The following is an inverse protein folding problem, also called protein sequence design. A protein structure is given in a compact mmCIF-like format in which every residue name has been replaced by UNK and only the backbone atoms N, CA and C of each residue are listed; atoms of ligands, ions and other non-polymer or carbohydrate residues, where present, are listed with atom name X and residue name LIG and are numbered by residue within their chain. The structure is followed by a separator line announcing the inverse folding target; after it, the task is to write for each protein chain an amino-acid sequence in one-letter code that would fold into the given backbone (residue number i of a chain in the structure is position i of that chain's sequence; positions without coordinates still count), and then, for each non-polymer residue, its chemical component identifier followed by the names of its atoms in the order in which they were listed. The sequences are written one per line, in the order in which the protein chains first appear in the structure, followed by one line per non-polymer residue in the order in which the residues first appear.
data_IF_758143747758
#
_entry.id   IF_758143747758
#
_cell.length_a   1.000
_cell.length_b   1.000
_cell.length_c   1.000
_cell.angle_alpha   90.00
_cell.angle_beta   90.00
_cell.angle_gamma   90.00
#
_symmetry.space_group_name_H-M   'P 1'
#
loop_
_entity.id
_entity.type
_entity.pdbx_description
1 polymer ?
#
# COMPACT_ATOMS: atom_id res chain seq x y z
N UNK A 1 30.34 -21.58 1.12
CA UNK A 1 29.02 -21.52 -0.09
C UNK A 1 27.94 -21.66 0.53
N UNK A 2 27.37 -22.84 1.59
CA UNK A 2 25.89 -23.33 1.95
C UNK A 2 25.71 -22.58 3.34
N UNK A 3 26.87 -21.97 3.79
CA UNK A 3 26.39 -21.05 5.21
C UNK A 3 26.39 -19.92 4.78
N UNK A 4 26.18 -19.04 3.50
CA UNK A 4 25.54 -17.82 3.37
C UNK A 4 24.10 -18.00 2.74
N UNK A 5 24.17 -19.64 1.93
CA UNK A 5 22.14 -19.46 1.79
C UNK A 5 21.72 -20.16 2.90
N UNK A 6 21.93 -20.49 4.23
CA UNK A 6 21.33 -20.91 5.12
C UNK A 6 21.15 -19.66 6.28
N UNK A 7 22.15 -18.92 6.53
CA UNK A 7 22.44 -18.45 7.38
C UNK A 7 22.38 -16.48 6.83
N UNK A 8 22.57 -16.58 5.61
CA UNK A 8 22.84 -14.81 4.87
C UNK A 8 23.80 -14.85 5.07
N UNK A 9 24.09 -13.34 4.16
CA UNK A 9 24.90 -12.43 4.73
C UNK A 9 25.64 -11.84 5.62
N UNK A 10 24.62 -11.89 6.42
CA UNK A 10 24.54 -10.82 7.77
C UNK A 10 23.93 -12.28 9.07
N UNK A 11 24.68 -12.80 9.68
CA UNK A 11 24.59 -14.03 10.78
C UNK A 11 23.79 -13.04 11.78
N UNK A 12 22.29 -13.44 12.00
CA UNK A 12 21.87 -12.46 13.21
C UNK A 12 21.28 -14.02 13.81
N UNK A 13 21.69 -13.26 15.29
CA UNK A 13 20.72 -14.46 16.17
C UNK A 13 19.05 -14.61 16.29
N UNK A 14 18.69 -15.43 17.19
CA UNK A 14 16.91 -15.48 16.92
C UNK A 14 16.82 -14.41 17.29
N UNK A 15 17.17 -13.47 18.41
CA UNK A 15 16.43 -12.36 18.97
C UNK A 15 16.58 -11.36 18.24
N UNK A 16 18.04 -11.31 16.89
CA UNK A 16 17.86 -10.39 16.22
C UNK A 16 16.96 -10.19 14.80
N UNK A 17 16.43 -11.65 14.93
CA UNK A 17 15.29 -11.71 14.04
C UNK A 17 13.80 -11.23 13.82
N UNK A 18 14.54 -11.85 15.87
CA UNK A 18 12.73 -10.74 16.22
C UNK A 18 12.66 -9.65 16.37
N UNK A 19 13.79 -8.80 16.63
CA UNK A 19 13.86 -7.57 16.53
C UNK A 19 13.63 -7.00 15.25
N UNK A 20 14.81 -7.35 14.39
CA UNK A 20 14.15 -7.15 12.79
C UNK A 20 12.52 -7.11 12.42
N UNK A 21 11.94 -8.22 12.64
CA UNK A 21 10.52 -8.93 12.17
C UNK A 21 9.62 -7.46 12.84
N UNK A 22 9.62 -7.10 14.04
CA UNK A 22 8.74 -6.48 14.88
C UNK A 22 8.86 -4.64 14.28
N UNK A 23 10.80 -4.65 13.68
CA UNK A 23 10.69 -3.37 13.61
C UNK A 23 10.15 -2.87 11.99
N UNK A 24 10.52 -4.16 11.03
CA UNK A 24 9.61 -3.59 9.60
C UNK A 24 8.69 -3.83 9.59
N UNK A 25 7.37 -4.96 10.35
CA UNK A 25 6.05 -5.02 11.04
C UNK A 25 5.69 -3.51 11.22
N UNK A 26 6.22 -2.87 12.22
CA UNK A 26 6.11 -1.73 12.75
C UNK A 26 5.94 -0.72 11.59
N UNK A 27 7.18 -0.41 11.61
CA UNK A 27 7.26 0.88 10.12
C UNK A 27 6.04 0.46 8.76
N UNK A 28 6.02 -0.60 8.35
CA UNK A 28 5.32 -0.86 7.39
C UNK A 28 3.40 -0.45 8.22
N UNK A 29 3.17 -0.79 9.69
CA UNK A 29 1.72 -0.44 10.07
C UNK A 29 1.91 1.11 9.97
N UNK A 30 3.19 1.81 10.47
CA UNK A 30 3.05 2.88 10.14
C UNK A 30 2.76 3.83 8.84
N UNK A 31 3.51 3.31 8.03
CA UNK A 31 3.13 3.57 6.39
C UNK A 31 2.00 3.39 5.65
N UNK A 32 0.91 2.52 6.33
CA UNK A 32 -0.44 2.18 6.11
C UNK A 32 -1.25 3.01 6.80
N UNK A 33 -1.00 2.91 7.84
CA UNK A 33 -2.15 3.54 8.79
C UNK A 33 -1.98 5.04 8.58
N UNK A 34 -1.08 5.64 9.25
CA UNK A 34 -0.69 7.13 8.95
C UNK A 34 -0.36 7.67 7.35
N UNK A 35 0.70 7.21 6.79
CA UNK A 35 0.95 7.55 5.36
C UNK A 35 -0.28 7.48 4.39
N UNK A 36 -0.48 6.13 4.11
CA UNK A 36 -1.62 5.64 3.21
C UNK A 36 -3.10 6.32 3.46
N UNK A 37 -3.30 5.91 4.69
CA UNK A 37 -5.05 5.75 5.13
C UNK A 37 -5.58 7.32 5.67
N UNK A 38 -4.64 7.36 6.61
CA UNK A 38 -4.64 9.46 7.37
C UNK A 38 -4.34 10.03 6.22
N UNK A 39 -3.08 10.39 5.63
CA UNK A 39 -2.20 11.26 5.02
C UNK A 39 -3.03 11.45 3.67
N UNK A 40 -2.95 10.61 2.47
CA UNK A 40 -3.00 10.34 1.35
C UNK A 40 -4.16 10.15 1.33
N UNK A 41 -5.16 9.40 1.44
CA UNK A 41 -6.55 8.95 1.31
C UNK A 41 -7.46 10.07 2.30
N UNK A 42 -7.69 10.56 2.92
CA UNK A 42 -8.32 11.63 3.88
C UNK A 42 -8.21 12.83 4.68
N UNK A 43 -6.50 13.33 3.93
CA UNK A 43 -5.59 14.03 3.92
C UNK A 43 -5.95 15.09 5.46
N UNK A 44 -5.80 13.92 6.39
CA UNK A 44 -6.35 14.37 7.84
C UNK A 44 -4.72 14.79 9.04
N UNK A 45 -3.68 14.22 8.33
CA UNK A 45 -2.71 14.32 8.77
C UNK A 45 -1.36 15.19 7.60
N UNK A 46 -0.56 16.47 7.64
CA UNK A 46 0.26 16.99 6.93
C UNK A 46 1.55 16.31 7.14
N UNK A 47 2.26 15.55 6.41
CA UNK A 47 3.63 14.82 6.47
C UNK A 47 4.46 15.36 5.59
N UNK A 48 5.60 15.72 6.03
CA UNK A 48 6.67 15.96 5.31
C UNK A 48 7.46 15.56 3.82
N UNK A 49 7.99 16.26 2.94
CA UNK A 49 7.98 15.68 1.82
C UNK A 49 8.89 14.46 1.32
N UNK A 50 10.18 14.53 2.65
CA UNK A 50 11.06 13.42 2.94
C UNK A 50 10.15 12.58 3.36
N UNK A 51 9.87 12.64 4.08
CA UNK A 51 9.27 11.10 5.22
C UNK A 51 7.96 10.52 4.37
N UNK A 52 7.15 11.39 3.46
CA UNK A 52 6.40 10.83 2.14
C UNK A 52 7.07 10.23 0.83
N UNK A 53 8.53 10.29 0.78
CA UNK A 53 9.07 9.76 -0.54
C UNK A 53 9.95 8.50 0.53
N UNK A 54 9.81 8.73 1.78
CA UNK A 54 10.67 7.43 2.56
C UNK A 54 9.44 6.12 2.29
N UNK A 55 8.31 6.98 3.11
CA UNK A 55 7.16 5.15 3.11
C UNK A 55 6.57 5.07 1.77
N UNK A 56 6.89 6.14 0.84
CA UNK A 56 6.48 5.50 -0.56
C UNK A 56 7.38 4.33 -1.23
N UNK A 57 8.81 4.87 -1.11
CA UNK A 57 9.90 3.85 -1.45
C UNK A 57 9.62 2.40 -0.44
N UNK A 58 9.52 2.28 1.10
CA UNK A 58 9.68 1.45 1.89
C UNK A 58 7.90 0.49 1.45
N UNK A 59 7.07 0.98 1.54
CA UNK A 59 6.02 0.46 0.59
C UNK A 59 5.87 -0.34 -0.28
N UNK A 60 6.66 0.53 -1.51
CA UNK A 60 7.17 -0.03 -2.85
C UNK A 60 8.02 -1.41 -2.34
N UNK A 61 9.23 -1.28 -1.42
CA UNK A 61 10.36 -2.52 -1.56
C UNK A 61 9.64 -3.51 -0.62
N UNK A 62 8.71 -3.75 0.16
CA UNK A 62 8.05 -4.74 1.29
C UNK A 62 6.91 -5.14 1.19
N UNK A 63 5.88 -4.14 0.57
CA UNK A 63 4.79 -4.89 -0.47
C UNK A 63 4.48 -4.69 -1.60
N UNK A 64 5.65 -4.45 -2.85
CA UNK A 64 5.10 -4.34 -3.88
C UNK A 64 3.46 -3.03 -4.00
N UNK A 65 3.76 -2.24 -2.80
CA UNK A 65 2.17 -1.62 -3.12
C UNK A 65 2.34 -0.34 -4.01
N UNK A 66 1.57 -0.01 -5.20
CA UNK A 66 1.11 1.12 -5.78
C UNK A 66 0.66 2.41 -4.65
N UNK A 67 1.23 3.35 -4.65
CA UNK A 67 0.08 4.21 -3.25
C UNK A 67 -1.18 4.45 -4.00
N UNK A 68 -1.00 4.76 -5.43
CA UNK A 68 -2.35 5.40 -6.35
C UNK A 68 -3.29 4.45 -6.19
N UNK A 69 -2.98 3.07 -6.48
CA UNK A 69 -3.54 2.05 -6.75
C UNK A 69 -4.25 1.83 -5.53
N UNK A 70 -4.23 2.06 -4.42
CA UNK A 70 -4.80 1.48 -2.76
C UNK A 70 -5.15 2.75 -2.53
N UNK A 71 -4.78 4.03 -2.65
CA UNK A 71 -5.98 5.18 -2.40
C UNK A 71 -7.05 5.22 -3.48
N UNK A 72 -6.99 4.82 -4.55
CA UNK A 72 -8.13 4.34 -5.50
C UNK A 72 -9.26 3.40 -4.60
N UNK A 73 -9.12 2.41 -4.42
CA UNK A 73 -9.87 1.31 -3.80
C UNK A 73 -10.18 1.55 -2.61
N UNK A 74 -9.19 2.27 -1.92
CA UNK A 74 -9.65 2.31 -0.36
C UNK A 74 -10.59 3.79 -0.58
N UNK A 75 -10.23 4.72 -1.16
CA UNK A 75 -11.86 5.65 -1.64
C UNK A 75 -12.88 4.89 -2.03
N UNK A 76 -12.62 3.83 -2.71
CA UNK A 76 -13.93 2.77 -3.51
C UNK A 76 -14.52 2.19 -1.96
N UNK A 77 -13.94 1.48 -1.40
CA UNK A 77 -14.67 1.11 -0.12
C UNK A 77 -15.78 2.04 0.18
N UNK A 78 -15.10 2.99 1.20
CA UNK A 78 -15.95 4.03 1.76
C UNK A 78 -16.47 4.61 0.86
N UNK A 79 -16.80 4.84 -0.46
CA UNK A 79 -17.94 5.10 -1.36
C UNK A 79 -18.90 4.19 -1.75
N UNK A 80 -18.63 3.23 -1.28
CA UNK A 80 -19.85 1.54 -1.53
C UNK A 80 -19.81 0.50 -0.67
N UNK A 81 -19.49 0.91 0.56
CA UNK A 81 -19.78 0.31 1.79
C UNK A 81 -20.85 -0.72 1.98
N UNK A 82 -20.38 -2.08 1.93
CA UNK A 82 -21.96 -3.16 2.07
C UNK A 82 -22.66 -3.63 0.60
N UNK A 83 -22.42 -2.66 -0.66
CA UNK A 83 -22.80 -3.06 -1.95
C UNK A 83 -21.62 -4.15 -2.78
N UNK A 84 -22.64 -4.77 -3.55
CA UNK A 84 -21.72 -5.95 -4.50
C UNK A 84 -20.58 -4.97 -5.05
N UNK A 85 -20.30 -3.58 -5.45
CA UNK A 85 -19.27 -2.79 -6.02
C UNK A 85 -17.86 -2.34 -4.53
N UNK A 86 -18.66 -2.85 -3.17
CA UNK A 86 -17.24 -2.62 -2.85
C UNK A 86 -15.94 -3.74 -2.75
N UNK A 87 -14.58 -3.41 -3.07
CA UNK A 87 -13.93 -4.23 -2.83
C UNK A 87 -13.61 -5.38 -1.78
N UNK A 88 -13.85 -4.99 -0.50
CA UNK A 88 -13.71 -5.44 0.66
C UNK A 88 -15.28 -6.13 1.06
N UNK A 89 -16.53 -5.91 0.65
CA UNK A 89 -18.00 -6.25 1.07
C UNK A 89 -17.64 -7.78 1.68
N UNK A 90 -17.93 -7.82 3.58
CA UNK A 90 -17.75 -9.29 3.73
C UNK A 90 -18.91 -10.19 2.80
N UNK A 91 -19.91 -9.17 2.64
CA UNK A 91 -21.39 -10.18 2.02
C UNK A 91 -20.92 -10.63 0.45
N UNK A 92 -20.33 -10.07 -0.27
CA UNK A 92 -20.54 -10.11 -1.42
C UNK A 92 -19.02 -10.75 -1.98
N UNK A 93 -17.24 -10.52 -2.10
CA UNK A 93 -16.77 -11.54 -2.16
C UNK A 93 -14.96 -11.35 -1.23
N UNK A 94 -14.93 -12.51 -0.89
CA UNK A 94 -13.64 -12.70 -0.02
C UNK A 94 -12.11 -12.37 -1.06
N UNK A 95 -10.98 -11.19 -1.14
CA UNK A 95 -10.58 -10.91 -1.74
C UNK A 95 -9.07 -11.78 -2.47
N UNK A 96 -9.54 -12.48 -3.28
CA UNK A 96 -8.35 -12.94 -4.19
C UNK A 96 -8.53 -12.98 -5.72
N UNK A 97 -9.74 -12.02 -6.20
CA UNK A 97 -9.84 -11.64 -7.58
C UNK A 97 -9.41 -10.68 -7.67
N UNK A 98 -8.84 -9.59 -6.81
CA UNK A 98 -8.09 -8.30 -7.18
C UNK A 98 -6.45 -8.40 -7.84
N UNK A 99 -5.73 -9.20 -7.47
CA UNK A 99 -4.60 -9.24 -7.86
C UNK A 99 -4.09 -10.27 -9.40
N UNK A 100 -5.43 -10.94 -9.86
CA UNK A 100 -4.87 -11.48 -11.37
C UNK A 100 -5.73 -10.51 -11.95
N UNK A 101 -7.18 -9.85 -11.58
CA UNK A 101 -8.00 -9.02 -12.57
C UNK A 101 -7.87 -7.93 -12.29
N UNK A 102 -6.65 -7.01 -12.03
CA UNK A 102 -5.93 -6.20 -12.11
C UNK A 102 -4.74 -6.26 -13.33
N UNK A 103 -4.50 -7.04 -14.02
CA UNK A 103 -3.52 -7.43 -15.09
C UNK A 103 -4.61 -7.66 -16.27
N UNK A 104 -6.09 -8.18 -16.33
CA UNK A 104 -6.70 -8.48 -17.46
C UNK A 104 -8.00 -7.10 -17.85
N UNK A 105 -8.14 -6.42 -16.76
CA UNK A 105 -9.66 -5.10 -17.15
C UNK A 105 -8.92 -3.96 -17.54
N UNK A 106 -9.60 -3.56 -18.87
CA UNK A 106 -9.70 -2.59 -19.49
C UNK A 106 -10.31 -1.37 -19.11
N UNK A 107 -10.81 -1.75 -18.10
CA UNK A 107 -12.21 -1.03 -17.42
C UNK A 107 -11.44 -0.33 -16.31
N UNK A 108 -10.39 -1.02 -15.76
CA UNK A 108 -9.57 -1.00 -14.55
C UNK A 108 -8.33 0.29 -15.10
N UNK A 109 -8.03 -0.36 -15.98
CA UNK A 109 -6.81 0.73 -16.56
C UNK A 109 -7.64 2.40 -17.26
N UNK A 110 -8.99 2.35 -17.37
CA UNK A 110 -9.89 3.62 -17.68
C UNK A 110 -10.14 3.88 -16.05
N UNK A 111 -11.04 3.99 -15.31
CA UNK A 111 -10.81 3.87 -13.95
C UNK A 111 -10.20 4.22 -12.80
N UNK A 112 -8.96 3.96 -12.94
CA UNK A 112 -7.32 3.98 -11.99
C UNK A 112 -7.09 5.55 -13.08
N UNK A 113 -6.98 5.64 -14.36
CA UNK A 113 -6.50 6.40 -15.16
C UNK A 113 -7.27 7.86 -14.72
N UNK A 114 -8.92 7.87 -14.84
CA UNK A 114 -9.84 9.37 -14.69
C UNK A 114 -9.81 8.92 -13.28
N UNK A 115 -9.57 8.78 -12.13
CA UNK A 115 -9.06 9.07 -11.00
C UNK A 115 -7.33 9.49 -10.62
N UNK A 116 -6.65 8.87 -11.44
CA UNK A 116 -5.25 9.18 -11.28
C UNK A 116 -5.17 10.61 -12.27
N UNK A 117 -5.71 10.92 -12.89
CA UNK A 117 -5.82 12.01 -13.35
C UNK A 117 -5.79 13.35 -12.69
N UNK A 118 -7.25 12.63 -11.63
CA UNK A 118 -7.63 14.14 -10.51
C UNK A 118 -6.19 13.23 -9.50
N UNK A 119 -5.82 12.88 -9.51
CA UNK A 119 -4.38 12.33 -8.01
C UNK A 119 -3.32 13.17 -8.54
N UNK A 120 -2.61 13.49 -9.80
CA UNK A 120 -2.07 13.71 -10.38
C UNK A 120 -1.90 15.74 -9.95
N UNK A 121 -2.95 15.97 -9.99
CA UNK A 121 -3.21 17.18 -9.51
C UNK A 121 -2.95 17.54 -7.96
N UNK A 122 -3.17 16.13 -7.36
CA UNK A 122 -2.93 16.21 -5.64
C UNK A 122 -1.75 15.84 -5.60
N UNK A 123 -1.16 14.85 -5.98
CA UNK A 123 0.26 15.23 -6.47
C UNK A 123 1.57 16.02 -6.84
N UNK A 124 0.87 17.16 -7.27
CA UNK A 124 1.33 17.97 -7.78
C UNK A 124 1.02 19.06 -6.97
N UNK A 125 -0.10 18.88 -6.08
CA UNK A 125 -0.09 20.29 -5.17
C UNK A 125 0.87 19.56 -3.28
N UNK A 126 1.47 18.79 -3.21
CA UNK A 126 1.96 18.13 -2.41
C UNK A 126 3.70 18.08 -3.08
N UNK A 127 4.18 18.96 -3.72
CA UNK A 127 5.55 18.76 -4.36
C UNK A 127 5.99 20.48 -4.16
#
# INVERSE_FOLDING_TARGET
MIEIFINGIIPLTTLGYIIYTLAVTHITIVAITLYLHRGVCHSAIDIHPLLSHFFRFWLWLTTSMRTADWVAIHRKHHAKVETEHDPHSPAFLVSTKFCCKALTSTIWKKTTKRQLKNIHKIVQLIG
#
